data_IF_197138138452
#
_entry.id   IF_197138138452
#
_cell.length_a   1.000
_cell.length_b   1.000
_cell.length_c   1.000
_cell.angle_alpha   90.00
_cell.angle_beta   90.00
_cell.angle_gamma   90.00
#
_symmetry.space_group_name_H-M   'P 1'
#
loop_
_entity.id
_entity.type
_entity.pdbx_description
1 polymer ?
#
# COMPACT_ATOMS: atom_id res chain seq x y z
N UNK A 1 -16.97 -14.08 -5.15
CA UNK A 1 -17.04 -12.26 -4.75
C UNK A 1 -17.45 -11.88 -3.39
N UNK A 2 -19.16 -12.33 -2.86
CA UNK A 2 -19.53 -11.96 -1.80
C UNK A 2 -19.19 -12.03 -0.82
N UNK A 3 -18.67 -13.19 -0.31
CA UNK A 3 -18.03 -13.83 0.86
C UNK A 3 -16.90 -13.18 1.07
N UNK A 4 -16.05 -12.62 0.15
CA UNK A 4 -14.67 -12.02 -0.41
C UNK A 4 -14.78 -10.41 0.20
N UNK A 5 -15.87 -9.83 -1.07
CA UNK A 5 -15.77 -8.50 0.49
C UNK A 5 -16.41 -8.22 2.17
N UNK A 6 -17.26 -9.35 2.00
CA UNK A 6 -17.55 -8.87 3.17
C UNK A 6 -16.37 -9.07 4.37
N UNK A 7 -15.46 -10.10 4.19
CA UNK A 7 -13.96 -10.29 5.01
C UNK A 7 -13.32 -9.42 4.41
N UNK A 8 -13.13 -8.31 3.48
CA UNK A 8 -12.51 -7.48 3.40
C UNK A 8 -13.06 -6.00 4.48
N UNK A 9 -14.47 -6.23 4.09
CA UNK A 9 -14.85 -4.84 4.82
C UNK A 9 -14.78 -5.24 6.54
N UNK A 10 -14.86 -6.29 6.91
CA UNK A 10 -14.17 -6.62 8.49
C UNK A 10 -12.98 -6.59 8.62
N UNK A 11 -12.27 -7.09 8.06
CA UNK A 11 -10.58 -6.52 7.77
C UNK A 11 -10.81 -4.72 7.90
N UNK A 12 -11.35 -3.90 7.17
CA UNK A 12 -11.07 -2.98 7.18
C UNK A 12 -11.72 -2.44 8.07
N UNK A 13 -12.91 -2.25 8.82
CA UNK A 13 -13.30 -2.43 10.23
C UNK A 13 -12.65 -2.32 11.26
N UNK A 14 -11.41 -3.76 11.40
CA UNK A 14 -10.48 -4.03 12.16
C UNK A 14 -9.41 -2.61 12.50
N UNK A 15 -9.29 -2.18 11.39
CA UNK A 15 -8.15 -1.14 11.23
C UNK A 15 -8.63 0.03 11.95
N UNK A 16 -9.53 0.76 11.84
CA UNK A 16 -10.17 1.49 12.22
C UNK A 16 -9.53 3.25 11.55
N UNK A 17 -9.56 3.67 13.27
CA UNK A 17 -8.51 5.43 12.40
C UNK A 17 -6.83 5.15 12.99
N UNK A 18 -6.57 3.89 12.58
CA UNK A 18 -5.39 3.53 12.72
C UNK A 18 -4.78 3.86 11.19
N UNK A 19 -3.57 4.54 11.04
CA UNK A 19 -2.74 4.70 9.47
C UNK A 19 -2.87 3.50 8.62
N UNK A 20 -2.64 3.64 7.95
CA UNK A 20 -3.09 2.31 6.78
C UNK A 20 -2.69 2.80 5.65
N UNK A 21 -1.10 1.79 5.18
CA UNK A 21 -0.58 2.54 4.11
C UNK A 21 -1.39 0.82 2.84
N UNK A 22 -1.96 1.64 1.64
CA UNK A 22 -2.54 0.68 0.52
C UNK A 22 -1.82 0.39 -0.39
N UNK A 23 -0.66 -0.63 -0.46
CA UNK A 23 0.06 -0.23 -1.81
C UNK A 23 -0.59 -1.68 -2.49
N UNK A 24 -0.03 -1.17 -3.87
CA UNK A 24 -0.77 -2.35 -5.03
C UNK A 24 0.47 -1.90 -6.42
N UNK A 25 0.96 -3.27 -7.02
CA UNK A 25 1.65 -2.41 -8.26
C UNK A 25 0.73 -2.70 -9.49
N UNK A 26 0.32 -1.19 -9.43
CA UNK A 26 -0.44 -0.40 -11.33
C UNK A 26 -1.85 -0.52 -10.55
N UNK A 27 -2.52 0.81 -10.65
CA UNK A 27 -3.21 1.42 -10.94
C UNK A 27 -4.73 1.78 -9.40
N UNK A 28 -5.14 2.75 -9.57
CA UNK A 28 -6.03 3.10 -7.99
C UNK A 28 -7.18 3.35 -7.87
N UNK A 29 -7.84 3.37 -9.10
CA UNK A 29 -9.44 3.68 -9.43
C UNK A 29 -9.94 2.57 -8.21
N UNK A 30 -10.70 1.67 -8.20
CA UNK A 30 -11.23 0.77 -7.56
C UNK A 30 -11.04 0.62 -6.05
N UNK A 31 -10.41 1.02 -5.45
CA UNK A 31 -9.58 0.59 -3.97
C UNK A 31 -10.12 1.76 -3.60
N UNK A 32 -10.28 2.74 -3.80
CA UNK A 32 -10.66 4.38 -2.88
C UNK A 32 -11.76 4.33 -3.00
N UNK A 33 -12.31 3.95 -4.29
CA UNK A 33 -14.11 4.08 -3.85
C UNK A 33 -14.05 3.18 -3.18
N UNK A 34 -13.37 1.75 -3.08
CA UNK A 34 -14.30 0.54 -1.54
C UNK A 34 -13.96 1.31 -0.29
N UNK A 35 -12.67 1.65 0.11
CA UNK A 35 -12.37 2.08 1.30
C UNK A 35 -14.02 3.39 1.58
N UNK A 36 -13.67 4.28 0.72
CA UNK A 36 -15.08 4.90 0.90
C UNK A 36 -16.12 5.05 1.11
N UNK A 37 -16.20 3.86 0.78
CA UNK A 37 -17.95 3.16 0.64
C UNK A 37 -17.96 2.04 2.11
N UNK A 38 -16.61 1.86 2.66
CA UNK A 38 -16.52 1.36 4.10
C UNK A 38 -16.52 2.19 4.88
N UNK A 39 -16.29 3.39 4.93
CA UNK A 39 -15.53 4.57 6.28
C UNK A 39 -16.42 6.39 5.59
N UNK A 40 -16.76 6.67 6.25
CA UNK A 40 -17.02 7.95 6.51
C UNK A 40 -16.11 9.05 6.03
N UNK A 41 -14.81 8.93 6.37
CA UNK A 41 -13.57 9.35 6.66
C UNK A 41 -12.27 8.20 5.91
N UNK A 42 -11.65 9.06 4.85
CA UNK A 42 -10.07 8.02 4.71
C UNK A 42 -8.88 8.31 4.98
N UNK A 43 -9.16 9.68 5.72
CA UNK A 43 -7.63 10.64 6.12
C UNK A 43 -6.44 9.65 6.48
N UNK A 44 -7.02 8.58 7.23
CA UNK A 44 -6.37 7.62 7.86
C UNK A 44 -5.67 6.65 6.97
N UNK A 45 -6.06 6.36 5.58
CA UNK A 45 -5.71 5.68 4.81
C UNK A 45 -4.32 6.38 3.47
N UNK A 46 -3.16 5.56 3.54
CA UNK A 46 -2.62 6.51 2.30
C UNK A 46 -2.56 5.40 1.41
N UNK A 47 -3.01 5.93 0.28
CA UNK A 47 -3.00 4.75 -1.00
C UNK A 47 -1.74 4.70 -1.58
N UNK A 48 -0.64 4.11 -1.91
CA UNK A 48 0.51 3.96 -2.86
C UNK A 48 0.53 3.19 -3.95
N UNK A 49 0.40 4.03 -5.27
CA UNK A 49 0.80 3.11 -6.35
C UNK A 49 2.53 2.53 -6.41
N UNK A 50 2.62 1.45 -6.38
CA UNK A 50 4.33 0.87 -7.11
C UNK A 50 4.09 0.32 -8.19
N UNK A 51 5.42 0.84 -9.11
CA UNK A 51 5.40 0.09 -10.06
C UNK A 51 6.83 -0.69 -10.18
N UNK A 52 6.42 -2.00 -10.37
CA UNK A 52 7.38 -2.92 -9.75
C UNK A 52 8.18 -3.11 -11.28
N UNK A 53 7.74 -2.89 -12.06
CA UNK A 53 8.65 -2.87 -13.85
C UNK A 53 9.88 -1.80 -13.23
N UNK A 54 9.81 -0.89 -13.20
CA UNK A 54 10.18 0.19 -12.57
C UNK A 54 11.31 0.25 -11.70
N UNK A 55 11.20 -1.03 -10.44
CA UNK A 55 12.07 -1.42 -9.93
C UNK A 55 13.07 -2.79 -10.30
N UNK A 56 12.22 -3.46 -10.63
CA UNK A 56 13.24 -5.03 -11.03
C UNK A 56 13.40 -4.78 -12.68
N UNK A 57 12.75 -3.98 -14.21
CA UNK A 57 12.95 -4.34 -15.04
C UNK A 57 11.95 -4.88 -15.26
N UNK A 58 12.53 -6.38 -15.65
CA UNK A 58 11.69 -7.42 -16.60
C UNK A 58 11.34 -8.07 -15.11
N UNK A 59 10.43 -9.08 -15.54
CA UNK A 59 10.19 -10.33 -14.50
C UNK A 59 10.09 -11.85 -15.40
N UNK A 60 10.81 -12.77 -15.16
CA UNK A 60 11.56 -13.19 -13.49
C UNK A 60 13.10 -12.01 -13.30
N UNK A 61 12.47 -12.05 -12.43
CA UNK A 61 14.35 -10.72 -11.45
C UNK A 61 14.98 -11.70 -10.67
N UNK A 62 16.02 -12.09 -10.54
CA UNK A 62 16.85 -12.08 -9.66
C UNK A 62 16.44 -12.85 -7.87
N UNK A 63 15.79 -11.29 -7.78
CA UNK A 63 15.11 -11.01 -6.34
C UNK A 63 13.57 -11.51 -6.72
N UNK A 64 13.20 -11.44 -7.43
CA UNK A 64 11.64 -11.61 -7.59
C UNK A 64 11.14 -12.25 -9.01
N UNK A 65 10.54 -13.03 -8.59
CA UNK A 65 9.75 -14.03 -9.93
C UNK A 65 8.53 -13.59 -10.70
N UNK A 66 7.60 -12.60 -9.47
CA UNK A 66 6.68 -12.06 -10.02
C UNK A 66 6.66 -10.83 -9.47
N UNK A 67 6.28 -9.88 -10.04
CA UNK A 67 5.56 -8.22 -9.88
C UNK A 67 4.65 -8.49 -8.20
N UNK A 68 4.17 -9.67 -7.71
CA UNK A 68 3.31 -9.58 -6.64
C UNK A 68 4.12 -10.38 -5.38
N UNK A 69 5.53 -10.32 -5.67
CA UNK A 69 6.37 -11.45 -4.78
C UNK A 69 6.46 -10.00 -3.27
N UNK A 70 6.07 -8.81 -3.47
CA UNK A 70 6.05 -7.32 -2.49
C UNK A 70 7.72 -7.17 -2.11
N UNK A 71 8.61 -7.56 -2.50
CA UNK A 71 10.16 -7.60 -2.70
C UNK A 71 10.89 -5.88 -3.12
N UNK A 72 9.71 -5.12 -3.90
CA UNK A 72 10.06 -4.04 -4.10
C UNK A 72 11.15 -3.22 -2.86
N UNK A 73 10.47 -3.40 -1.51
CA UNK A 73 11.25 -3.03 -0.46
C UNK A 73 12.82 -3.10 -0.30
N UNK A 74 13.32 -3.94 -0.83
CA UNK A 74 14.08 -4.79 -0.85
C UNK A 74 15.43 -4.01 -1.64
N UNK A 75 15.22 -3.27 -2.95
CA UNK A 75 15.56 -2.20 -3.65
C UNK A 75 15.54 -0.95 -3.83
N UNK A 76 16.87 -0.42 -3.43
CA UNK A 76 16.64 1.11 -3.44
C UNK A 76 15.92 1.97 -4.85
N UNK A 77 14.51 2.62 -4.37
CA UNK A 77 13.80 3.63 -5.59
C UNK A 77 12.66 4.42 -4.61
N UNK A 78 12.27 5.29 -5.49
CA UNK A 78 11.38 6.59 -4.79
C UNK A 78 10.51 5.43 -4.24
N UNK A 79 9.50 4.22 -4.53
CA UNK A 79 8.49 3.50 -3.57
C UNK A 79 9.37 3.29 -2.09
N UNK A 80 10.80 2.26 -2.34
CA UNK A 80 10.90 2.06 -0.79
C UNK A 80 11.04 4.16 0.16
N UNK A 81 11.63 4.74 -0.42
CA UNK A 81 11.81 5.75 0.09
C UNK A 81 10.95 6.58 0.51
N UNK A 82 9.76 6.56 -0.22
CA UNK A 82 8.35 6.86 0.14
C UNK A 82 7.41 6.25 1.21
N UNK A 83 7.60 5.11 0.91
CA UNK A 83 7.14 4.20 2.21
C UNK A 83 7.59 4.11 3.20
N UNK A 84 9.32 4.41 3.35
CA UNK A 84 10.14 4.86 4.86
C UNK A 84 9.62 6.17 5.22
N UNK A 85 9.60 6.81 4.56
CA UNK A 85 9.07 8.28 4.99
C UNK A 85 7.56 8.14 5.62
N UNK A 86 6.90 7.19 5.17
CA UNK A 86 5.70 7.75 5.52
C UNK A 86 5.53 6.62 6.81
N UNK A 87 6.34 5.76 7.11
CA UNK A 87 6.31 4.94 7.97
C UNK A 87 6.85 5.42 9.29
N UNK A 88 8.20 6.10 8.88
CA UNK A 88 8.54 7.10 10.05
C UNK A 88 7.65 8.05 10.94
N UNK A 89 6.77 8.72 9.42
CA UNK A 89 6.08 9.84 10.25
C UNK A 89 4.88 9.48 11.10
N UNK A 90 4.52 8.10 10.85
CA UNK A 90 3.15 7.20 11.30
C UNK A 90 3.68 6.65 12.92
N UNK A 91 5.35 6.43 12.78
CA UNK A 91 5.64 5.92 14.06
C UNK A 91 6.25 6.91 14.91
N UNK A 92 6.18 8.45 14.67
CA UNK A 92 6.39 9.38 15.39
C UNK A 92 7.91 9.33 15.35
N UNK A 93 8.45 8.86 14.77
CA UNK A 93 10.54 9.06 14.61
C UNK A 93 10.76 9.97 13.64
N UNK A 94 10.27 10.58 12.65
CA UNK A 94 10.74 11.55 12.38
C UNK A 94 10.05 13.11 12.93
N UNK A 95 11.36 14.36 12.89
CA UNK A 95 11.30 15.45 13.49
C UNK A 95 10.11 16.23 13.11
N UNK A 96 9.34 17.34 13.31
CA UNK A 96 8.40 18.19 12.86
C UNK A 96 9.66 19.01 12.03
N UNK A 97 8.87 19.02 10.38
CA UNK A 97 9.92 20.32 9.66
C UNK A 97 9.22 21.55 10.02
#
# INVERSE_FOLDING_TARGET
>A
MEKYRAGAIERLKRVGDRPYLVSQNGGTSGRKEFIESVFSSTENFTISNINTNEIFGSFPHPMAVHPHTDRWTFIPSKYRLRTWKWMNRVAGLSKPE
#
